data_IF_381376872441
#
_entry.id   IF_381376872441
#
_cell.length_a   1.000
_cell.length_b   1.000
_cell.length_c   1.000
_cell.angle_alpha   90.00
_cell.angle_beta   90.00
_cell.angle_gamma   90.00
#
_symmetry.space_group_name_H-M   'P 1'
#
loop_
_entity.id
_entity.type
_entity.pdbx_description
1 polymer ?
2 polymer ?
3 polymer ?
4 polymer ?
5 non-polymer ?
6 non-polymer ?
7 non-polymer ?
8 non-polymer ?
9 non-polymer ?
10 water ?
#
loop_
_entity_poly.entity_id
_entity_poly.type
_entity_poly.pdbx_seq_one_letter_code
_entity_poly.pdbx_strand_id
2 'polydeoxyribonucleotide' '(DC)(DG)(DG)(DC)(DC)(DT)(DA)(DC)(DG)' ?
3 'polydeoxyribonucleotide' '(DC)(DG)(DT)(DA)' ?
4 'polydeoxyribonucleotide' '(DG)(DC)(DC)(DG)' ?
#
# COMPACT_ATOMS: atom_id res chain seq x y z
N UNK A 11 -10.48 18.01 -18.53
CA UNK A 11 -9.48 17.07 -19.03
C UNK A 11 -8.92 16.24 -17.87
N UNK A 12 -9.58 15.11 -17.60
CA UNK A 12 -9.12 14.18 -16.58
C UNK A 12 -8.17 13.22 -17.27
N UNK A 13 -6.89 13.22 -16.96
CA UNK A 13 -5.96 12.28 -17.59
C UNK A 13 -6.32 10.86 -17.19
N UNK A 14 -5.93 9.91 -18.05
CA UNK A 14 -6.33 8.53 -17.87
C UNK A 14 -5.47 7.76 -16.87
N UNK A 15 -4.21 8.15 -16.68
CA UNK A 15 -3.33 7.50 -15.71
C UNK A 15 -3.30 8.30 -14.41
N UNK A 16 -3.32 7.59 -13.28
CA UNK A 16 -3.38 8.27 -12.00
C UNK A 16 -2.12 9.09 -11.72
N UNK A 17 -1.00 8.73 -12.34
CA UNK A 17 0.24 9.47 -12.12
C UNK A 17 0.29 10.79 -12.86
N UNK A 18 -0.72 11.11 -13.67
CA UNK A 18 -0.79 12.34 -14.45
C UNK A 18 -1.63 13.41 -13.80
N UNK A 19 -2.12 13.18 -12.59
CA UNK A 19 -3.00 14.14 -11.93
C UNK A 19 -2.78 14.09 -10.43
N UNK A 20 -2.99 15.20 -9.75
CA UNK A 20 -2.88 15.20 -8.29
C UNK A 20 -4.08 14.52 -7.66
N UNK A 21 -3.83 13.75 -6.61
CA UNK A 21 -4.90 13.15 -5.84
C UNK A 21 -4.60 13.46 -4.39
N UNK A 22 -5.36 14.36 -3.77
CA UNK A 22 -5.11 14.75 -2.38
C UNK A 22 -5.64 13.70 -1.42
N UNK A 23 -5.25 13.83 -0.17
CA UNK A 23 -5.71 12.85 0.81
C UNK A 23 -7.19 13.04 1.11
N UNK A 24 -7.63 14.29 1.19
CA UNK A 24 -9.04 14.62 1.43
C UNK A 24 -9.66 14.97 0.10
N UNK A 25 -10.76 14.30 -0.24
CA UNK A 25 -11.40 14.51 -1.54
C UNK A 25 -12.90 14.58 -1.34
N UNK A 26 -13.65 14.70 -2.43
CA UNK A 26 -15.04 15.16 -2.40
C UNK A 26 -16.09 14.11 -2.76
N UNK A 27 -15.72 12.84 -2.95
CA UNK A 27 -16.62 11.81 -3.49
C UNK A 27 -16.49 10.49 -2.75
N UNK A 28 -16.37 10.53 -1.43
CA UNK A 28 -16.08 9.32 -0.67
C UNK A 28 -17.18 8.28 -0.78
N UNK A 29 -18.44 8.69 -0.77
CA UNK A 29 -19.53 7.72 -0.90
C UNK A 29 -19.41 6.91 -2.18
N UNK A 30 -19.14 7.60 -3.29
CA UNK A 30 -19.06 6.93 -4.57
C UNK A 30 -17.79 6.08 -4.67
N UNK A 31 -16.65 6.61 -4.24
CA UNK A 31 -15.41 5.84 -4.35
C UNK A 31 -15.45 4.61 -3.45
N UNK A 32 -16.02 4.74 -2.25
CA UNK A 32 -16.11 3.60 -1.34
C UNK A 32 -16.85 2.46 -1.98
N UNK A 33 -17.96 2.76 -2.67
CA UNK A 33 -18.77 1.74 -3.32
C UNK A 33 -17.98 1.05 -4.42
N UNK A 34 -17.30 1.83 -5.25
CA UNK A 34 -16.50 1.22 -6.31
C UNK A 34 -15.36 0.39 -5.74
N UNK A 35 -14.77 0.81 -4.62
CA UNK A 35 -13.70 0.04 -3.99
C UNK A 35 -14.21 -1.28 -3.42
N UNK A 36 -15.46 -1.33 -2.95
CA UNK A 36 -16.03 -2.61 -2.54
C UNK A 36 -16.12 -3.55 -3.73
N UNK A 37 -16.56 -3.04 -4.87
CA UNK A 37 -16.63 -3.88 -6.06
C UNK A 37 -15.24 -4.30 -6.53
N UNK A 38 -14.25 -3.41 -6.39
CA UNK A 38 -12.89 -3.78 -6.73
C UNK A 38 -12.39 -4.92 -5.85
N UNK A 39 -12.59 -4.80 -4.54
CA UNK A 39 -12.15 -5.81 -3.60
C UNK A 39 -12.82 -7.14 -3.91
N UNK A 40 -14.13 -7.11 -4.18
CA UNK A 40 -14.86 -8.34 -4.52
C UNK A 40 -14.32 -8.96 -5.80
N UNK A 41 -13.99 -8.14 -6.80
CA UNK A 41 -13.38 -8.66 -8.01
C UNK A 41 -12.07 -9.37 -7.70
N UNK A 42 -11.22 -8.78 -6.84
CA UNK A 42 -10.02 -9.47 -6.42
C UNK A 42 -10.29 -10.81 -5.76
N UNK A 43 -11.31 -10.85 -4.90
CA UNK A 43 -11.65 -12.08 -4.21
C UNK A 43 -12.09 -13.16 -5.18
N UNK A 44 -12.62 -12.79 -6.34
CA UNK A 44 -13.02 -13.77 -7.35
C UNK A 44 -11.96 -13.93 -8.43
N UNK A 45 -10.75 -13.43 -8.20
CA UNK A 45 -9.63 -13.70 -9.07
C UNK A 45 -9.54 -12.86 -10.32
N UNK A 46 -10.25 -11.73 -10.38
CA UNK A 46 -10.18 -10.85 -11.55
C UNK A 46 -9.40 -9.58 -11.22
N UNK A 47 -8.10 -9.64 -11.46
CA UNK A 47 -7.28 -8.45 -11.26
C UNK A 47 -7.68 -7.35 -12.23
N UNK A 48 -8.14 -7.70 -13.43
CA UNK A 48 -8.52 -6.68 -14.38
C UNK A 48 -9.72 -5.88 -13.93
N UNK A 49 -10.78 -6.56 -13.48
CA UNK A 49 -11.92 -5.83 -12.95
C UNK A 49 -11.56 -5.05 -11.70
N UNK A 50 -10.74 -5.64 -10.83
CA UNK A 50 -10.27 -4.90 -9.67
C UNK A 50 -9.63 -3.59 -10.09
N UNK A 51 -8.75 -3.64 -11.10
CA UNK A 51 -8.02 -2.45 -11.50
C UNK A 51 -8.96 -1.41 -12.08
N UNK A 52 -9.92 -1.83 -12.92
CA UNK A 52 -10.84 -0.85 -13.46
C UNK A 52 -11.62 -0.15 -12.36
N UNK A 53 -12.16 -0.92 -11.42
CA UNK A 53 -12.95 -0.29 -10.35
C UNK A 53 -12.07 0.60 -9.48
N UNK A 54 -10.82 0.20 -9.22
CA UNK A 54 -9.92 1.08 -8.47
C UNK A 54 -9.61 2.35 -9.25
N UNK A 55 -9.34 2.21 -10.55
CA UNK A 55 -9.05 3.39 -11.38
C UNK A 55 -10.23 4.35 -11.43
N UNK A 56 -11.46 3.82 -11.52
CA UNK A 56 -12.65 4.66 -11.52
C UNK A 56 -12.81 5.36 -10.18
N UNK A 57 -12.61 4.64 -9.07
CA UNK A 57 -12.68 5.26 -7.75
C UNK A 57 -11.65 6.37 -7.64
N UNK A 58 -10.46 6.13 -8.18
CA UNK A 58 -9.38 7.10 -8.08
C UNK A 58 -9.69 8.36 -8.88
N UNK A 59 -10.28 8.21 -10.07
CA UNK A 59 -10.71 9.38 -10.84
C UNK A 59 -11.62 10.26 -10.00
N UNK A 60 -12.56 9.66 -9.28
CA UNK A 60 -13.45 10.46 -8.45
C UNK A 60 -12.70 11.21 -7.35
N UNK A 61 -11.63 10.62 -6.79
CA UNK A 61 -10.85 11.29 -5.76
C UNK A 61 -10.10 12.50 -6.31
N UNK A 62 -9.86 12.54 -7.62
CA UNK A 62 -9.13 13.64 -8.25
C UNK A 62 -10.03 14.77 -8.71
N UNK A 63 -11.35 14.59 -8.70
CA UNK A 63 -12.24 15.64 -9.14
C UNK A 63 -12.27 16.81 -8.15
N UNK A 64 -12.54 18.03 -8.64
CA UNK A 64 -12.53 19.20 -7.75
C UNK A 64 -13.75 19.37 -6.86
N UNK A 65 -14.87 18.72 -7.18
CA UNK A 65 -16.11 18.93 -6.44
C UNK A 65 -16.89 17.62 -6.39
N UNK A 66 -17.92 17.56 -5.55
CA UNK A 66 -18.76 16.35 -5.51
C UNK A 66 -19.50 16.14 -6.81
N UNK A 67 -19.58 14.88 -7.21
CA UNK A 67 -20.47 14.50 -8.31
C UNK A 67 -21.88 14.45 -7.75
N UNK A 68 -22.78 15.23 -8.36
CA UNK A 68 -24.17 15.25 -7.96
C UNK A 68 -25.11 14.78 -9.07
N UNK A 69 -24.63 14.68 -10.30
CA UNK A 69 -25.47 14.29 -11.42
C UNK A 69 -24.67 13.36 -12.33
N UNK A 70 -25.37 12.40 -12.92
CA UNK A 70 -24.72 11.41 -13.77
C UNK A 70 -23.97 12.07 -14.92
N UNK A 71 -24.52 13.15 -15.43
CA UNK A 71 -23.91 13.98 -16.46
C UNK A 71 -22.45 14.27 -16.20
N UNK A 72 -22.08 14.42 -14.95
CA UNK A 72 -20.72 14.85 -14.62
C UNK A 72 -19.70 13.75 -14.85
N UNK A 73 -20.13 12.51 -15.13
CA UNK A 73 -19.22 11.43 -15.46
C UNK A 73 -18.87 11.38 -16.94
N UNK A 74 -19.63 12.06 -17.80
CA UNK A 74 -19.41 11.93 -19.23
C UNK A 74 -17.97 12.26 -19.57
N UNK A 75 -17.34 11.38 -20.32
CA UNK A 75 -15.98 11.59 -20.77
C UNK A 75 -14.92 11.17 -19.80
N UNK A 76 -15.26 10.89 -18.55
CA UNK A 76 -14.23 10.52 -17.57
C UNK A 76 -13.64 9.14 -17.91
N UNK A 77 -12.32 9.01 -17.86
CA UNK A 77 -11.72 7.69 -18.10
C UNK A 77 -12.11 6.70 -17.02
N UNK A 78 -12.22 5.44 -17.44
CA UNK A 78 -12.51 4.27 -16.60
C UNK A 78 -13.96 4.20 -16.14
N UNK A 79 -14.83 5.07 -16.65
CA UNK A 79 -16.26 5.01 -16.41
C UNK A 79 -16.93 4.46 -17.67
N UNK A 80 -17.36 3.21 -17.59
CA UNK A 80 -18.16 2.62 -18.64
C UNK A 80 -19.52 2.28 -18.09
N UNK A 81 -20.17 1.31 -18.72
CA UNK A 81 -21.55 1.01 -18.36
C UNK A 81 -21.68 0.61 -16.90
N UNK A 82 -20.76 -0.21 -16.39
CA UNK A 82 -20.93 -0.78 -15.06
C UNK A 82 -20.68 0.26 -13.96
N UNK A 83 -19.54 0.94 -14.01
CA UNK A 83 -19.23 1.94 -12.99
C UNK A 83 -20.22 3.09 -13.02
N UNK A 84 -20.67 3.46 -14.22
CA UNK A 84 -21.66 4.52 -14.34
C UNK A 84 -22.97 4.13 -13.68
N UNK A 85 -23.42 2.88 -13.88
CA UNK A 85 -24.67 2.43 -13.28
C UNK A 85 -24.57 2.44 -11.76
N UNK A 86 -23.42 2.05 -11.22
CA UNK A 86 -23.24 2.09 -9.78
C UNK A 86 -23.41 3.51 -9.26
N UNK A 87 -22.71 4.47 -9.88
CA UNK A 87 -22.86 5.86 -9.49
C UNK A 87 -24.30 6.32 -9.64
N UNK A 88 -24.96 5.95 -10.76
CA UNK A 88 -26.31 6.43 -10.99
C UNK A 88 -27.24 5.96 -9.88
N UNK A 89 -27.12 4.69 -9.48
CA UNK A 89 -27.98 4.18 -8.41
C UNK A 89 -27.68 4.89 -7.09
N UNK A 90 -26.41 5.16 -6.82
CA UNK A 90 -26.08 5.86 -5.58
C UNK A 90 -26.63 7.28 -5.58
N UNK A 91 -26.56 7.96 -6.72
CA UNK A 91 -27.06 9.33 -6.78
C UNK A 91 -28.58 9.38 -6.68
N UNK A 92 -29.27 8.41 -7.27
CA UNK A 92 -30.71 8.44 -7.29
C UNK A 92 -31.29 7.94 -5.98
N UNK A 93 -30.73 6.86 -5.44
CA UNK A 93 -31.32 6.13 -4.33
C UNK A 93 -30.49 6.12 -3.06
N UNK A 94 -29.24 6.58 -3.12
CA UNK A 94 -28.36 6.53 -1.98
C UNK A 94 -27.80 5.17 -1.67
N UNK A 95 -28.08 4.17 -2.51
CA UNK A 95 -27.61 2.81 -2.29
C UNK A 95 -27.57 2.12 -3.65
N UNK A 96 -26.62 1.20 -3.82
CA UNK A 96 -26.49 0.41 -5.03
C UNK A 96 -26.73 -1.04 -4.66
N UNK A 97 -27.77 -1.66 -5.25
CA UNK A 97 -28.13 -3.02 -4.85
C UNK A 97 -26.94 -3.97 -4.94
N UNK A 98 -26.17 -3.88 -6.02
CA UNK A 98 -25.06 -4.82 -6.19
C UNK A 98 -24.04 -4.67 -5.07
N UNK A 99 -23.72 -3.42 -4.72
CA UNK A 99 -22.76 -3.15 -3.65
C UNK A 99 -23.28 -3.71 -2.32
N UNK A 100 -24.57 -3.50 -2.03
CA UNK A 100 -25.11 -4.00 -0.78
C UNK A 100 -25.09 -5.53 -0.76
N UNK A 101 -25.44 -6.16 -1.88
CA UNK A 101 -25.42 -7.62 -1.94
C UNK A 101 -24.00 -8.15 -1.68
N UNK A 102 -23.01 -7.53 -2.31
CA UNK A 102 -21.64 -7.97 -2.12
C UNK A 102 -21.23 -7.76 -0.68
N UNK A 103 -21.43 -6.55 -0.17
CA UNK A 103 -20.83 -6.25 1.11
C UNK A 103 -21.50 -7.01 2.23
N UNK A 104 -22.74 -7.46 2.04
CA UNK A 104 -23.45 -8.23 3.05
C UNK A 104 -23.29 -9.73 2.88
N UNK A 105 -22.55 -10.19 1.87
CA UNK A 105 -22.43 -11.61 1.60
C UNK A 105 -21.41 -12.29 2.52
N UNK A 106 -21.71 -13.54 2.89
CA UNK A 106 -20.79 -14.34 3.70
C UNK A 106 -19.41 -14.45 3.04
N UNK A 107 -19.39 -14.66 1.72
CA UNK A 107 -18.12 -14.79 1.01
C UNK A 107 -17.29 -13.52 1.13
N UNK A 108 -17.90 -12.37 0.86
CA UNK A 108 -17.13 -11.13 0.92
C UNK A 108 -16.63 -10.88 2.34
N UNK A 109 -17.51 -11.03 3.33
CA UNK A 109 -17.12 -10.74 4.70
C UNK A 109 -15.99 -11.66 5.16
N UNK A 110 -16.08 -12.95 4.84
CA UNK A 110 -15.04 -13.88 5.28
C UNK A 110 -13.74 -13.63 4.54
N UNK A 111 -13.81 -13.41 3.23
CA UNK A 111 -12.60 -13.13 2.47
C UNK A 111 -11.92 -11.86 2.99
N UNK A 112 -12.70 -10.85 3.34
CA UNK A 112 -12.12 -9.62 3.89
C UNK A 112 -11.47 -9.90 5.23
N UNK A 113 -12.15 -10.65 6.10
CA UNK A 113 -11.58 -10.98 7.40
C UNK A 113 -10.25 -11.71 7.25
N UNK A 114 -10.20 -12.70 6.36
CA UNK A 114 -9.00 -13.51 6.25
C UNK A 114 -7.86 -12.77 5.56
N UNK A 115 -8.15 -12.07 4.45
CA UNK A 115 -7.08 -11.38 3.73
C UNK A 115 -6.52 -10.21 4.51
N UNK A 116 -7.26 -9.72 5.50
CA UNK A 116 -6.72 -8.68 6.37
C UNK A 116 -5.68 -9.21 7.33
N UNK A 117 -5.52 -10.53 7.45
CA UNK A 117 -4.46 -11.08 8.28
C UNK A 117 -3.13 -10.96 7.55
N UNK A 118 -2.11 -10.53 8.28
CA UNK A 118 -0.76 -10.49 7.75
C UNK A 118 -0.30 -11.91 7.44
N UNK A 119 0.06 -12.14 6.17
CA UNK A 119 0.46 -13.46 5.75
C UNK A 119 -0.57 -14.21 4.92
N UNK A 120 -1.78 -13.68 4.81
CA UNK A 120 -2.88 -14.33 4.11
C UNK A 120 -3.31 -13.44 2.95
N UNK A 121 -3.28 -13.99 1.74
CA UNK A 121 -3.80 -13.34 0.57
C UNK A 121 -5.04 -14.03 0.05
N UNK A 122 -5.48 -13.60 -1.14
CA UNK A 122 -6.73 -14.10 -1.69
C UNK A 122 -6.69 -15.62 -1.88
N UNK A 123 -5.60 -16.14 -2.47
CA UNK A 123 -5.58 -17.58 -2.73
C UNK A 123 -5.67 -18.38 -1.46
N UNK A 124 -4.98 -17.96 -0.41
CA UNK A 124 -5.05 -18.69 0.85
C UNK A 124 -6.43 -18.56 1.47
N UNK A 125 -6.96 -17.33 1.51
CA UNK A 125 -8.28 -17.10 2.08
C UNK A 125 -9.34 -17.89 1.35
N UNK A 126 -9.26 -17.94 0.01
CA UNK A 126 -10.24 -18.68 -0.78
C UNK A 126 -10.18 -20.16 -0.48
N UNK A 127 -8.99 -20.72 -0.30
CA UNK A 127 -8.90 -22.13 0.05
C UNK A 127 -9.55 -22.39 1.41
N UNK A 128 -9.23 -21.56 2.39
CA UNK A 128 -9.84 -21.73 3.71
C UNK A 128 -11.37 -21.60 3.64
N UNK A 129 -11.85 -20.62 2.89
CA UNK A 129 -13.29 -20.48 2.70
C UNK A 129 -13.90 -21.75 2.11
N UNK A 130 -13.27 -22.30 1.07
CA UNK A 130 -13.79 -23.52 0.45
C UNK A 130 -13.72 -24.72 1.37
N UNK A 131 -12.83 -24.69 2.37
CA UNK A 131 -12.76 -25.74 3.38
C UNK A 131 -13.76 -25.54 4.52
N UNK A 132 -14.55 -24.47 4.49
CA UNK A 132 -15.56 -24.23 5.49
C UNK A 132 -15.16 -23.35 6.65
N UNK A 133 -13.97 -22.77 6.62
CA UNK A 133 -13.52 -21.90 7.71
C UNK A 133 -14.15 -20.53 7.53
N UNK A 134 -14.54 -19.91 8.65
CA UNK A 134 -15.25 -18.64 8.61
C UNK A 134 -14.75 -17.60 9.61
N UNK A 135 -14.11 -17.98 10.70
CA UNK A 135 -13.76 -17.06 11.77
C UNK A 135 -12.28 -17.19 12.09
N UNK A 136 -11.76 -16.17 12.80
CA UNK A 136 -10.39 -16.25 13.27
C UNK A 136 -10.22 -17.41 14.25
N UNK A 137 -11.24 -17.66 15.07
CA UNK A 137 -11.15 -18.80 16.00
C UNK A 137 -11.07 -20.12 15.24
N UNK A 138 -11.76 -20.22 14.10
CA UNK A 138 -11.62 -21.42 13.28
C UNK A 138 -10.17 -21.65 12.86
N UNK A 139 -9.46 -20.58 12.50
CA UNK A 139 -8.07 -20.73 12.09
C UNK A 139 -7.19 -21.07 13.29
N UNK A 140 -7.44 -20.43 14.43
CA UNK A 140 -6.66 -20.70 15.63
C UNK A 140 -6.76 -22.17 16.03
N UNK A 141 -7.92 -22.79 15.80
CA UNK A 141 -8.11 -24.18 16.16
C UNK A 141 -7.58 -25.16 15.11
N UNK A 142 -6.93 -24.66 14.05
CA UNK A 142 -6.29 -25.51 13.05
C UNK A 142 -4.90 -24.93 12.73
N UNK A 143 -4.04 -24.83 13.74
CA UNK A 143 -2.73 -24.17 13.54
C UNK A 143 -1.83 -24.86 12.53
N UNK A 144 -2.04 -26.13 12.22
CA UNK A 144 -1.13 -26.72 11.26
C UNK A 144 -1.43 -26.24 9.84
N UNK A 145 -2.56 -25.58 9.62
CA UNK A 145 -2.79 -24.94 8.33
C UNK A 145 -2.02 -23.65 8.14
N UNK A 146 -1.26 -23.17 9.13
CA UNK A 146 -0.71 -21.81 9.12
C UNK A 146 0.80 -21.80 8.95
N UNK A 147 1.30 -20.92 8.07
CA UNK A 147 2.73 -20.63 8.04
C UNK A 147 3.11 -19.86 9.30
N UNK A 148 4.42 -19.78 9.56
CA UNK A 148 4.86 -19.02 10.71
C UNK A 148 4.48 -17.54 10.56
N UNK A 149 4.54 -17.01 9.34
CA UNK A 149 4.12 -15.62 9.12
C UNK A 149 2.64 -15.43 9.48
N UNK A 150 1.81 -16.40 9.08
CA UNK A 150 0.39 -16.33 9.37
C UNK A 150 0.12 -16.51 10.87
N UNK A 151 0.89 -17.36 11.54
CA UNK A 151 0.73 -17.50 12.98
C UNK A 151 1.01 -16.17 13.67
N UNK A 152 2.04 -15.46 13.24
CA UNK A 152 2.35 -14.15 13.82
C UNK A 152 1.24 -13.15 13.52
N UNK A 153 0.76 -13.13 12.28
CA UNK A 153 -0.33 -12.24 11.94
C UNK A 153 -1.58 -12.50 12.76
N UNK A 154 -1.90 -13.77 13.00
CA UNK A 154 -3.07 -14.10 13.80
C UNK A 154 -2.83 -13.78 15.27
N UNK A 155 -1.63 -14.09 15.77
CA UNK A 155 -1.34 -13.85 17.18
C UNK A 155 -1.50 -12.39 17.55
N UNK A 156 -1.11 -11.49 16.66
CA UNK A 156 -1.11 -10.05 16.92
C UNK A 156 -2.22 -9.32 16.19
N UNK A 157 -3.23 -10.05 15.73
CA UNK A 157 -4.24 -9.47 14.87
C UNK A 157 -4.96 -8.31 15.51
N UNK A 158 -5.34 -8.40 16.79
CA UNK A 158 -6.08 -7.28 17.37
C UNK A 158 -5.24 -6.01 17.38
N UNK A 159 -3.99 -6.09 17.86
CA UNK A 159 -3.15 -4.89 17.84
C UNK A 159 -2.96 -4.39 16.41
N UNK A 160 -2.79 -5.31 15.45
CA UNK A 160 -2.54 -4.92 14.07
C UNK A 160 -3.76 -4.28 13.43
N UNK A 161 -4.94 -4.45 14.03
CA UNK A 161 -6.14 -3.79 13.55
C UNK A 161 -6.32 -2.41 14.15
N UNK A 162 -5.49 -2.02 15.12
CA UNK A 162 -5.56 -0.69 15.72
C UNK A 162 -4.76 0.28 14.86
N UNK A 163 -5.36 1.37 14.40
CA UNK A 163 -4.60 2.33 13.58
C UNK A 163 -3.29 2.76 14.23
N UNK A 164 -2.21 2.76 13.44
CA UNK A 164 -0.94 3.33 13.86
C UNK A 164 -1.06 4.83 13.75
N UNK A 165 -0.62 5.55 14.79
CA UNK A 165 -0.72 7.00 14.88
C UNK A 165 0.64 7.66 14.73
N UNK A 166 0.63 8.96 14.49
CA UNK A 166 1.88 9.71 14.33
C UNK A 166 2.79 9.62 15.55
N UNK A 167 2.23 9.55 16.75
CA UNK A 167 3.09 9.40 17.93
C UNK A 167 3.80 8.05 17.90
N UNK A 168 3.13 7.02 17.38
CA UNK A 168 3.78 5.72 17.23
C UNK A 168 4.90 5.82 16.21
N UNK A 169 4.65 6.51 15.10
CA UNK A 169 5.66 6.69 14.08
C UNK A 169 6.90 7.36 14.69
N UNK A 170 6.70 8.41 15.47
CA UNK A 170 7.85 9.13 16.01
C UNK A 170 8.66 8.22 16.93
N UNK A 171 7.98 7.45 17.76
CA UNK A 171 8.70 6.54 18.66
C UNK A 171 9.44 5.48 17.87
N UNK A 172 8.80 4.91 16.85
CA UNK A 172 9.45 3.87 16.04
C UNK A 172 10.62 4.44 15.26
N UNK A 173 10.48 5.65 14.73
CA UNK A 173 11.58 6.23 13.99
C UNK A 173 12.80 6.38 14.89
N UNK A 174 12.58 6.77 16.15
CA UNK A 174 13.69 6.93 17.07
C UNK A 174 14.40 5.61 17.32
N UNK A 175 13.66 4.52 17.57
CA UNK A 175 14.34 3.26 17.84
C UNK A 175 15.00 2.69 16.59
N UNK A 176 14.39 2.89 15.42
CA UNK A 176 15.03 2.45 14.19
C UNK A 176 16.30 3.24 13.91
N UNK A 177 16.26 4.57 14.08
CA UNK A 177 17.47 5.37 13.90
C UNK A 177 18.56 4.92 14.86
N UNK A 178 18.21 4.60 16.10
CA UNK A 178 19.23 4.18 17.05
C UNK A 178 19.90 2.90 16.56
N UNK A 179 19.09 1.91 16.20
CA UNK A 179 19.64 0.64 15.74
C UNK A 179 20.45 0.82 14.48
N UNK A 180 19.95 1.62 13.53
CA UNK A 180 20.68 1.84 12.28
C UNK A 180 22.01 2.51 12.55
N UNK A 181 22.03 3.52 13.42
CA UNK A 181 23.28 4.20 13.70
C UNK A 181 24.29 3.33 14.43
N UNK A 182 23.80 2.40 15.24
CA UNK A 182 24.70 1.46 15.90
C UNK A 182 25.22 0.44 14.92
N UNK A 183 24.44 0.16 13.88
CA UNK A 183 24.83 -0.85 12.90
C UNK A 183 25.80 -0.32 11.85
N UNK A 184 25.74 0.97 11.52
CA UNK A 184 26.58 1.49 10.47
C UNK A 184 26.64 2.99 10.62
N UNK A 185 27.77 3.55 11.05
CA UNK A 185 27.84 5.01 11.21
C UNK A 185 27.55 5.70 9.90
N UNK A 186 26.75 6.75 9.99
CA UNK A 186 26.39 7.55 8.83
C UNK A 186 25.16 7.08 8.10
N UNK A 187 24.63 5.91 8.43
CA UNK A 187 23.44 5.44 7.73
C UNK A 187 22.23 6.27 8.17
N UNK A 188 21.25 6.37 7.27
CA UNK A 188 20.10 7.24 7.44
C UNK A 188 18.80 6.46 7.34
N UNK A 189 17.77 7.03 7.97
CA UNK A 189 16.42 6.46 8.00
C UNK A 189 15.44 7.52 7.50
N UNK A 190 14.65 7.13 6.49
CA UNK A 190 13.65 8.01 5.90
C UNK A 190 12.28 7.37 6.02
N UNK A 191 11.33 8.11 6.61
CA UNK A 191 9.95 7.66 6.66
C UNK A 191 9.35 7.67 5.26
N UNK A 192 8.73 6.56 4.85
CA UNK A 192 8.08 6.48 3.55
C UNK A 192 6.64 6.05 3.74
N UNK A 193 6.08 5.37 2.76
CA UNK A 193 4.71 4.93 2.88
C UNK A 193 3.69 6.06 3.06
N UNK A 194 2.54 5.66 3.62
CA UNK A 194 1.42 6.58 3.71
C UNK A 194 1.69 7.79 4.58
N UNK A 195 2.49 7.62 5.64
CA UNK A 195 2.79 8.76 6.49
C UNK A 195 3.56 9.83 5.73
N UNK A 196 4.43 9.44 4.79
CA UNK A 196 5.09 10.46 3.98
C UNK A 196 4.12 11.18 3.04
N UNK A 197 3.01 10.53 2.67
CA UNK A 197 1.97 11.16 1.86
C UNK A 197 1.03 12.04 2.68
N UNK A 198 1.28 12.17 3.99
CA UNK A 198 0.48 13.00 4.84
C UNK A 198 -0.63 12.30 5.58
N UNK A 199 -0.73 10.98 5.49
CA UNK A 199 -1.75 10.29 6.26
C UNK A 199 -1.51 10.51 7.74
N UNK A 200 -2.61 10.58 8.48
CA UNK A 200 -2.54 10.71 9.93
C UNK A 200 -2.54 9.37 10.62
N UNK A 201 -2.87 8.30 9.90
CA UNK A 201 -2.87 6.95 10.45
C UNK A 201 -2.32 6.00 9.40
N UNK A 202 -2.14 4.75 9.80
CA UNK A 202 -1.72 3.75 8.84
C UNK A 202 -1.87 2.37 9.44
N UNK A 203 -1.68 1.37 8.58
CA UNK A 203 -1.66 -0.02 9.04
C UNK A 203 -0.28 -0.46 9.50
N UNK A 204 0.74 0.30 9.15
CA UNK A 204 2.12 -0.04 9.46
C UNK A 204 2.91 1.25 9.37
N UNK A 205 4.21 1.12 9.59
CA UNK A 205 5.16 2.20 9.39
C UNK A 205 6.25 1.66 8.47
N UNK A 206 6.57 2.43 7.43
CA UNK A 206 7.52 2.02 6.40
C UNK A 206 8.74 2.93 6.45
N UNK A 207 9.94 2.33 6.50
CA UNK A 207 11.19 3.07 6.57
C UNK A 207 12.15 2.61 5.49
N UNK A 208 12.86 3.56 4.90
CA UNK A 208 13.87 3.31 3.88
C UNK A 208 15.22 3.75 4.44
N UNK A 209 16.20 2.86 4.36
CA UNK A 209 17.50 3.02 4.99
C UNK A 209 18.56 3.01 3.90
N UNK A 210 19.50 3.95 3.98
CA UNK A 210 20.64 3.96 3.05
C UNK A 210 21.88 4.50 3.76
N UNK A 211 22.95 4.66 2.99
CA UNK A 211 24.17 5.26 3.47
C UNK A 211 24.74 6.09 2.32
N UNK A 212 25.29 7.28 2.59
CA UNK A 212 25.73 8.13 1.47
C UNK A 212 26.86 7.58 0.62
N UNK A 213 27.63 6.60 1.11
CA UNK A 213 28.72 6.01 0.36
C UNK A 213 28.25 4.68 -0.22
N UNK A 214 28.12 4.64 -1.54
CA UNK A 214 27.66 3.46 -2.25
C UNK A 214 28.43 2.22 -1.82
N UNK A 215 27.67 1.18 -1.45
CA UNK A 215 28.24 -0.10 -1.05
C UNK A 215 28.36 -0.30 0.44
N UNK A 216 28.40 0.78 1.21
CA UNK A 216 28.58 0.66 2.65
C UNK A 216 27.39 -0.04 3.28
N UNK A 217 26.22 0.07 2.67
CA UNK A 217 25.00 -0.49 3.21
C UNK A 217 24.85 -1.99 2.97
N UNK A 218 25.76 -2.61 2.25
CA UNK A 218 25.64 -4.05 2.05
C UNK A 218 25.68 -4.76 3.41
N UNK A 219 24.74 -5.69 3.63
CA UNK A 219 24.72 -6.43 4.87
C UNK A 219 24.14 -5.69 6.04
N UNK A 220 23.60 -4.50 5.81
CA UNK A 220 23.11 -3.67 6.90
C UNK A 220 21.86 -4.26 7.56
N UNK A 221 20.91 -4.74 6.77
CA UNK A 221 19.63 -5.08 7.40
C UNK A 221 19.76 -6.20 8.42
N UNK A 222 20.53 -7.28 8.19
CA UNK A 222 20.69 -8.27 9.27
C UNK A 222 21.26 -7.65 10.55
N UNK A 223 22.19 -6.71 10.43
CA UNK A 223 22.77 -6.07 11.60
C UNK A 223 21.74 -5.23 12.34
N UNK A 224 20.89 -4.52 11.60
CA UNK A 224 19.82 -3.75 12.22
C UNK A 224 18.85 -4.68 12.94
N UNK A 225 18.43 -5.75 12.26
CA UNK A 225 17.47 -6.66 12.87
C UNK A 225 18.03 -7.29 14.14
N UNK A 226 19.31 -7.65 14.14
CA UNK A 226 19.88 -8.23 15.35
C UNK A 226 19.86 -7.25 16.51
N UNK A 227 20.20 -5.99 16.24
CA UNK A 227 20.23 -5.00 17.31
C UNK A 227 18.83 -4.68 17.81
N UNK A 228 17.83 -4.65 16.93
CA UNK A 228 16.47 -4.47 17.40
C UNK A 228 16.00 -5.69 18.20
N UNK A 229 16.34 -6.89 17.73
CA UNK A 229 15.94 -8.11 18.42
C UNK A 229 16.58 -8.19 19.80
N UNK A 230 17.84 -7.76 19.93
CA UNK A 230 18.49 -7.83 21.23
C UNK A 230 17.90 -6.83 22.24
N UNK A 231 17.30 -5.74 21.75
CA UNK A 231 16.64 -4.76 22.61
C UNK A 231 15.20 -5.13 22.92
N UNK A 232 14.77 -6.34 22.52
CA UNK A 232 13.43 -6.83 22.78
C UNK A 232 12.35 -6.20 21.95
N UNK A 233 12.70 -5.59 20.84
CA UNK A 233 11.74 -4.83 20.05
C UNK A 233 11.06 -5.65 18.95
N UNK A 234 11.46 -6.90 18.70
CA UNK A 234 10.97 -7.65 17.54
C UNK A 234 10.13 -8.83 18.01
N UNK A 235 8.86 -8.85 17.60
CA UNK A 235 7.98 -9.99 17.82
C UNK A 235 8.09 -11.01 16.69
N UNK A 236 8.22 -10.54 15.46
CA UNK A 236 8.30 -11.43 14.31
C UNK A 236 9.12 -10.78 13.21
N UNK A 237 9.98 -11.57 12.57
CA UNK A 237 10.53 -11.23 11.26
C UNK A 237 10.91 -12.52 10.56
N UNK A 238 11.24 -12.41 9.28
CA UNK A 238 11.50 -13.59 8.45
C UNK A 238 12.76 -14.35 8.85
N UNK A 239 13.66 -13.74 9.61
CA UNK A 239 14.94 -14.38 9.95
C UNK A 239 15.20 -14.45 11.44
N UNK A 257 21.48 -15.91 3.07
CA UNK A 257 21.29 -15.26 4.37
C UNK A 257 21.05 -13.77 4.20
N UNK A 258 21.45 -13.23 3.06
CA UNK A 258 21.36 -11.79 2.85
C UNK A 258 19.91 -11.39 2.65
N UNK A 259 19.55 -10.24 3.18
CA UNK A 259 18.23 -9.71 2.87
C UNK A 259 18.25 -8.19 2.95
N UNK A 260 17.34 -7.56 2.20
CA UNK A 260 17.25 -6.12 2.10
C UNK A 260 15.84 -5.55 2.34
N UNK A 261 14.84 -6.41 2.50
CA UNK A 261 13.52 -5.98 2.96
C UNK A 261 13.13 -6.89 4.12
N UNK A 262 12.54 -6.29 5.16
CA UNK A 262 12.00 -7.05 6.28
C UNK A 262 10.61 -6.54 6.60
N UNK A 263 9.65 -7.46 6.67
CA UNK A 263 8.25 -7.16 6.98
C UNK A 263 8.08 -7.68 8.38
N UNK A 264 8.17 -6.81 9.36
CA UNK A 264 8.23 -7.33 10.72
C UNK A 264 7.12 -6.76 11.60
N UNK A 265 7.04 -7.35 12.79
CA UNK A 265 6.11 -6.92 13.83
C UNK A 265 6.98 -6.51 15.02
N UNK A 266 6.87 -5.25 15.43
CA UNK A 266 7.61 -4.72 16.57
C UNK A 266 6.76 -4.83 17.82
N UNK A 267 7.44 -4.97 18.96
CA UNK A 267 6.85 -4.78 20.28
C UNK A 267 7.15 -3.33 20.67
N UNK A 268 6.17 -2.44 20.49
CA UNK A 268 6.37 -1.00 20.72
C UNK A 268 5.98 -0.66 22.16
N UNK A 269 6.89 -0.17 22.99
CA UNK A 269 6.50 0.22 24.34
C UNK A 269 5.44 1.30 24.32
N UNK A 270 4.51 1.18 25.25
CA UNK A 270 3.48 2.17 25.52
C UNK A 270 3.50 2.43 27.02
N UNK A 271 2.82 3.49 27.49
CA UNK A 271 2.73 3.72 28.94
C UNK A 271 2.23 2.50 29.67
N UNK A 272 3.09 1.91 30.50
CA UNK A 272 2.73 0.76 31.29
C UNK A 272 2.65 -0.55 30.54
N UNK A 273 2.86 -0.57 29.23
CA UNK A 273 2.66 -1.83 28.51
C UNK A 273 3.30 -1.70 27.11
N UNK A 274 2.69 -2.41 26.14
CA UNK A 274 3.24 -2.45 24.79
C UNK A 274 2.15 -2.83 23.81
N UNK A 275 2.36 -2.52 22.53
CA UNK A 275 1.47 -3.00 21.49
C UNK A 275 2.30 -3.44 20.29
N UNK A 276 1.78 -4.43 19.56
CA UNK A 276 2.40 -4.88 18.33
C UNK A 276 2.10 -3.90 17.22
N UNK A 277 3.12 -3.58 16.41
CA UNK A 277 3.00 -2.69 15.27
C UNK A 277 3.76 -3.27 14.10
N UNK A 278 3.11 -3.32 12.94
CA UNK A 278 3.79 -3.71 11.71
C UNK A 278 4.75 -2.61 11.26
N UNK A 279 5.99 -3.02 10.98
CA UNK A 279 7.02 -2.10 10.49
C UNK A 279 7.71 -2.77 9.31
N UNK A 280 7.84 -2.04 8.21
CA UNK A 280 8.60 -2.50 7.06
C UNK A 280 9.92 -1.73 6.99
N UNK A 281 11.03 -2.46 6.84
CA UNK A 281 12.34 -1.88 6.71
C UNK A 281 12.93 -2.30 5.38
N UNK A 282 13.48 -1.34 4.67
CA UNK A 282 14.08 -1.57 3.37
C UNK A 282 15.44 -0.89 3.34
N UNK A 283 16.45 -1.58 2.82
CA UNK A 283 17.75 -1.00 2.60
C UNK A 283 17.99 -0.91 1.10
N UNK A 284 18.45 0.26 0.66
CA UNK A 284 18.78 0.48 -0.74
C UNK A 284 20.14 1.15 -0.82
N UNK A 285 20.94 0.85 -1.85
CA UNK A 285 22.13 1.67 -2.10
C UNK A 285 21.72 3.09 -2.48
N UNK A 286 22.59 4.05 -2.17
CA UNK A 286 22.21 5.44 -2.38
C UNK A 286 21.94 5.75 -3.86
N UNK A 287 22.65 5.10 -4.79
CA UNK A 287 22.34 5.28 -6.22
C UNK A 287 20.87 5.02 -6.55
N UNK A 288 20.23 4.12 -5.80
CA UNK A 288 18.85 3.73 -6.04
C UNK A 288 17.87 4.48 -5.17
N UNK A 289 18.37 5.32 -4.25
CA UNK A 289 17.49 5.92 -3.25
C UNK A 289 16.28 6.65 -3.86
N UNK A 290 16.43 7.48 -4.89
CA UNK A 290 15.22 8.16 -5.40
C UNK A 290 14.19 7.19 -5.93
N UNK A 291 14.63 6.10 -6.57
CA UNK A 291 13.69 5.10 -7.07
C UNK A 291 13.02 4.35 -5.94
N UNK A 292 13.78 4.02 -4.89
CA UNK A 292 13.18 3.34 -3.75
C UNK A 292 12.23 4.25 -3.00
N UNK A 293 12.63 5.51 -2.82
CA UNK A 293 11.76 6.47 -2.14
C UNK A 293 10.45 6.64 -2.90
N UNK A 294 10.54 6.75 -4.23
CA UNK A 294 9.34 6.89 -5.04
C UNK A 294 8.46 5.66 -4.91
N UNK A 295 9.05 4.48 -5.07
CA UNK A 295 8.25 3.27 -5.02
C UNK A 295 7.57 3.06 -3.67
N UNK A 296 8.33 3.18 -2.58
CA UNK A 296 7.81 2.87 -1.25
C UNK A 296 6.93 3.97 -0.70
N UNK A 297 6.90 5.14 -1.32
CA UNK A 297 5.98 6.19 -0.90
C UNK A 297 4.58 5.99 -1.47
N UNK A 298 4.41 5.28 -2.58
CA UNK A 298 3.07 4.95 -3.03
C UNK A 298 2.33 6.14 -3.60
N UNK A 299 0.99 6.09 -3.55
CA UNK A 299 0.21 4.95 -3.10
C UNK A 299 0.41 3.73 -4.01
N UNK A 300 -0.16 2.61 -3.60
CA UNK A 300 -0.10 1.39 -4.39
C UNK A 300 -0.58 1.61 -5.83
N UNK A 301 -1.76 2.23 -5.97
CA UNK A 301 -2.29 2.47 -7.31
C UNK A 301 -1.43 3.49 -8.04
N UNK A 302 -0.97 4.51 -7.34
CA UNK A 302 -0.12 5.51 -8.00
C UNK A 302 1.09 4.85 -8.64
N UNK A 303 1.75 3.95 -7.90
CA UNK A 303 2.97 3.34 -8.41
C UNK A 303 2.68 2.35 -9.54
N UNK A 304 1.61 1.56 -9.43
CA UNK A 304 1.25 0.68 -10.55
C UNK A 304 0.99 1.51 -11.80
N UNK A 305 0.30 2.63 -11.65
CA UNK A 305 -0.03 3.46 -12.80
C UNK A 305 1.22 4.15 -13.36
N UNK A 306 2.13 4.56 -12.48
CA UNK A 306 3.38 5.17 -12.92
C UNK A 306 4.23 4.16 -13.70
N UNK A 307 4.33 2.93 -13.20
CA UNK A 307 5.09 1.89 -13.90
C UNK A 307 4.42 1.54 -15.23
N UNK A 308 3.09 1.49 -15.25
CA UNK A 308 2.39 1.22 -16.50
C UNK A 308 2.61 2.34 -17.50
N UNK A 309 2.49 3.58 -17.04
CA UNK A 309 2.76 4.73 -17.88
C UNK A 309 4.16 4.68 -18.46
N UNK A 310 5.14 4.41 -17.59
CA UNK A 310 6.53 4.36 -18.02
C UNK A 310 6.70 3.39 -19.18
N UNK A 311 6.20 2.18 -19.02
CA UNK A 311 6.43 1.15 -20.03
C UNK A 311 5.58 1.37 -21.28
N UNK A 312 4.29 1.64 -21.08
CA UNK A 312 3.36 1.69 -22.21
C UNK A 312 3.43 3.00 -22.97
N UNK A 313 3.71 4.12 -22.28
CA UNK A 313 3.78 5.42 -22.96
C UNK A 313 5.19 5.85 -23.29
N UNK A 314 6.19 5.45 -22.51
CA UNK A 314 7.55 5.92 -22.71
C UNK A 314 8.53 4.82 -23.10
N UNK A 315 8.14 3.56 -23.05
CA UNK A 315 9.03 2.48 -23.41
C UNK A 315 10.16 2.24 -22.44
N UNK A 316 10.00 2.69 -21.19
CA UNK A 316 11.03 2.55 -20.17
C UNK A 316 10.46 1.67 -19.05
N UNK A 317 11.35 0.94 -18.39
CA UNK A 317 10.94 -0.01 -17.36
C UNK A 317 11.31 0.55 -15.99
N UNK A 318 10.30 0.79 -15.16
CA UNK A 318 10.47 1.43 -13.87
C UNK A 318 10.30 0.42 -12.75
N UNK A 319 11.20 0.44 -11.78
CA UNK A 319 10.95 -0.30 -10.55
C UNK A 319 11.61 0.46 -9.41
N UNK A 320 11.68 -0.16 -8.24
CA UNK A 320 12.21 0.52 -7.06
C UNK A 320 13.72 0.62 -7.06
N UNK A 321 14.38 0.08 -8.09
CA UNK A 321 15.82 0.13 -8.25
C UNK A 321 16.29 1.10 -9.31
N UNK A 322 15.43 1.48 -10.25
CA UNK A 322 15.89 2.26 -11.38
C UNK A 322 14.86 2.38 -12.48
N UNK A 323 15.29 3.04 -13.55
CA UNK A 323 14.47 3.32 -14.73
C UNK A 323 15.34 2.95 -15.92
N UNK A 324 14.93 1.91 -16.64
CA UNK A 324 15.78 1.22 -17.61
C UNK A 324 15.27 1.46 -19.02
N UNK A 325 16.18 1.84 -19.91
CA UNK A 325 15.88 1.90 -21.34
C UNK A 325 16.27 0.57 -21.96
N UNK A 326 15.31 -0.27 -22.35
CA UNK A 326 15.66 -1.64 -22.78
C UNK A 326 16.28 -1.73 -24.16
N UNK A 327 16.22 -0.65 -24.95
CA UNK A 327 16.82 -0.60 -26.27
C UNK A 327 18.30 -0.20 -26.18
N UNK A 328 18.60 0.84 -25.40
CA UNK A 328 19.99 1.22 -25.15
C UNK A 328 20.64 0.42 -24.03
N UNK A 329 19.84 -0.28 -23.23
CA UNK A 329 20.33 -1.07 -22.10
C UNK A 329 21.06 -0.19 -21.11
N UNK A 330 20.43 0.93 -20.75
CA UNK A 330 21.02 1.89 -19.83
C UNK A 330 20.01 2.25 -18.75
N UNK A 331 20.54 2.64 -17.59
CA UNK A 331 19.75 3.11 -16.46
C UNK A 331 19.87 4.63 -16.32
N UNK A 332 18.75 5.29 -16.06
CA UNK A 332 18.74 6.72 -15.86
C UNK A 332 19.27 7.08 -14.47
N UNK A 333 20.19 8.03 -14.41
CA UNK A 333 20.87 8.41 -13.16
C UNK A 333 20.16 9.58 -12.48
N UNK A 334 19.20 9.26 -11.64
CA UNK A 334 18.37 10.26 -11.00
C UNK A 334 18.98 10.66 -9.66
N UNK A 335 18.87 11.94 -9.32
CA UNK A 335 19.28 12.40 -8.00
C UNK A 335 18.11 12.64 -7.06
N UNK A 336 16.90 12.66 -7.59
CA UNK A 336 15.72 13.00 -6.82
C UNK A 336 14.51 12.37 -7.50
N UNK A 337 13.41 12.34 -6.76
CA UNK A 337 12.15 11.94 -7.36
C UNK A 337 11.77 12.84 -8.52
N UNK A 338 12.01 14.15 -8.36
CA UNK A 338 11.72 15.11 -9.42
C UNK A 338 12.38 14.70 -10.73
N UNK A 339 13.63 14.23 -10.66
CA UNK A 339 14.33 13.84 -11.88
C UNK A 339 13.60 12.70 -12.57
N UNK A 340 13.03 11.78 -11.81
CA UNK A 340 12.33 10.63 -12.40
C UNK A 340 11.07 11.09 -13.11
N UNK A 341 10.26 11.92 -12.45
CA UNK A 341 9.08 12.46 -13.12
C UNK A 341 9.48 13.16 -14.41
N UNK A 342 10.55 13.94 -14.37
CA UNK A 342 10.96 14.71 -15.55
C UNK A 342 11.38 13.79 -16.69
N UNK A 343 12.15 12.73 -16.39
CA UNK A 343 12.54 11.78 -17.43
C UNK A 343 11.33 11.22 -18.13
N UNK A 344 10.26 10.97 -17.37
CA UNK A 344 9.05 10.34 -17.85
C UNK A 344 8.10 11.34 -18.49
N UNK A 345 8.46 12.62 -18.52
CA UNK A 345 7.60 13.61 -19.15
C UNK A 345 6.37 13.93 -18.35
N UNK A 346 6.44 13.78 -17.03
CA UNK A 346 5.32 14.02 -16.14
C UNK A 346 5.58 15.25 -15.28
N UNK A 347 4.53 16.02 -15.03
CA UNK A 347 4.61 17.05 -14.02
C UNK A 347 4.86 16.43 -12.65
N UNK A 348 5.77 17.04 -11.89
CA UNK A 348 6.11 16.53 -10.58
C UNK A 348 4.90 16.64 -9.64
N UNK A 349 4.70 15.58 -8.86
CA UNK A 349 3.67 15.58 -7.83
C UNK A 349 4.35 15.31 -6.50
N UNK A 350 4.18 16.17 -5.49
CA UNK A 350 4.73 15.85 -4.16
C UNK A 350 3.99 14.69 -3.55
N UNK A 351 4.56 14.06 -2.51
CA UNK A 351 3.93 12.84 -1.95
C UNK A 351 2.46 13.02 -1.57
N UNK A 352 2.10 14.21 -1.05
CA UNK A 352 0.73 14.42 -0.58
C UNK A 352 -0.27 14.50 -1.72
N UNK A 353 0.18 14.51 -2.98
CA UNK A 353 -0.70 14.47 -4.14
C UNK A 353 -0.61 13.13 -4.88
N UNK A 354 -0.04 12.10 -4.24
CA UNK A 354 0.09 10.76 -4.81
C UNK A 354 -0.88 9.78 -4.16
N UNK A 355 -1.98 10.31 -3.61
CA UNK A 355 -2.96 9.48 -2.89
C UNK A 355 -4.01 8.88 -3.81
N UNK A 356 -3.53 8.29 -4.89
CA UNK A 356 -4.42 7.69 -5.87
C UNK A 356 -5.08 6.43 -5.36
X LIG E 1 -0.83 2.09 4.98
X LIG E 1 -1.94 1.08 4.77
X LIG E 1 -1.43 3.15 5.86
X LIG E 1 0.44 1.37 5.41
X LIG E 1 -0.54 2.67 3.49
X LIG E 1 0.81 2.59 2.69
X LIG E 1 1.99 2.91 3.58
X LIG E 1 0.69 3.42 1.42
X LIG E 1 0.92 1.05 2.26
X LIG E 1 2.00 -0.10 2.48
X LIG E 1 1.29 -1.39 2.19
X LIG E 1 2.70 0.04 3.80
X LIG E 1 3.05 0.05 1.33
X LIG E 1 4.09 0.98 1.20
X LIG E 1 4.23 1.23 -0.32
X LIG E 1 4.50 0.06 -1.12
X LIG E 1 2.98 1.65 -1.04
X LIG E 1 2.75 2.98 -0.59
X LIG E 1 3.43 1.48 -2.51
X LIG E 1 4.28 0.19 -2.53
X LIG E 1 3.52 -0.87 -3.29
X LIG E 1 3.79 -1.24 -4.64
X LIG E 1 2.84 -2.16 -5.03
X LIG E 1 2.01 -2.35 -3.92
X LIG E 1 0.86 -3.16 -3.80
X LIG E 1 0.38 -3.90 -4.66
X LIG E 1 0.31 -3.01 -2.52
X LIG E 1 0.81 -2.19 -1.54
X LIG E 1 0.16 -2.16 -0.36
X LIG E 1 1.87 -1.42 -1.67
X LIG E 1 2.40 -1.55 -2.88
X LIG E 1 4.70 -0.83 -5.32
X LIG F 1 4.30 -1.40 4.55
X LIG G 1 2.47 1.66 5.17
X LIG H 1 -3.04 -10.26 4.15
X LIG I 1 -7.30 9.14 8.22
X LIG I 1 -5.84 9.26 7.16
X LIG I 1 -4.88 8.27 7.62
X LIG I 1 -6.18 9.01 5.76
X LIG I 1 -5.28 10.58 7.33
X LIG J 1 -17.06 17.00 -10.29
X LIG J 1 -16.04 17.93 -10.07
X LIG J 1 -18.39 17.73 -10.42
X LIG J 1 -18.32 18.58 -11.53
X LIG K 1 -8.95 -16.59 -6.91
X LIG K 1 -7.95 -16.98 -6.03
X LIG K 1 -10.06 -15.92 -6.12
X LIG K 1 -10.72 -16.86 -5.31
X LIG L 1 19.05 10.46 2.66
X LIG L 1 20.10 9.70 3.20
X LIG L 1 18.98 10.16 1.17
X LIG L 1 20.20 10.43 0.54
X LIG M 1 21.09 4.20 -11.04
X LIG M 1 21.88 3.24 -11.68
X LIG M 1 20.11 3.49 -10.12
X LIG M 1 19.18 2.75 -10.88
X LIG N 1 21.79 -5.68 1.67
X LIG N 1 22.77 -6.64 1.99
X LIG N 1 21.43 -4.77 2.86
X LIG N 1 20.92 -5.49 3.94
X LIG O 1 -5.13 -1.44 -6.31
X LIG O 1 -5.48 -2.21 -5.18
X LIG O 1 -3.69 -0.99 -6.17
X LIG O 1 -2.91 -2.09 -5.79
X LIG P 1 -8.52 2.38 -4.81
X LIG P 1 -7.24 1.89 -5.15
X LIG P 1 -8.69 3.79 -5.39
X LIG P 1 -7.95 4.70 -4.58
X LIG Q 1 16.20 -4.08 -10.84
X LIG Q 1 16.54 -3.38 -12.01
X LIG Q 1 15.73 -5.50 -11.16
X LIG Q 1 15.88 -6.34 -10.03
X LIG R 1 5.77 3.53 -26.46
X LIG R 1 5.20 4.02 -27.64
X LIG R 1 7.20 3.08 -26.70
X LIG R 1 7.94 4.13 -27.25
X LIG S 1 8.27 -1.33 -3.83
X LIG S 1 8.10 -0.29 -4.76
X LIG S 1 7.86 -2.71 -4.38
X LIG S 1 7.90 -2.75 -5.78
X LIG T 1 -11.25 -9.63 -20.16
X LIG T 1 -10.04 -9.80 -20.88
X LIG T 1 -11.25 -10.42 -18.84
#
# INVERSE_FOLDING_TARGET
GSAAAPLSPAWMPAYACQRPTPLTHHNTGLSEALEILAEAAGFEGSEGRLLTFCRAASVLKALPSPVTTLSQLQGLPHFGEHSSRVVQELLEHGVCEEVERVRRSERYQTMKLFTQIFGVGVKTADRWYREGLRTLDDLREQPQKLTQQQKAGLQHHQDLSTPVLRSDVDALQQVVEEAVGQALPGATVTLTGGFRRGKLQGHDVDFLITHPKEGQEAGLLPRVMCRLQDQGLILYHQHQHSCCESPTRLAQQSHMDAFERSFCIFRLPQPGSWKAVRVDLVVAPVSQFPFALLGWTGSDLFQRELRRFSRKEKGLWLNSHGLFDPEQKTFFQAASEEDIFRHLGLEYLPPEQRNA
8DG PG O1G O2G O3G O3B PB O1B O2B O3A PA O1A O2A O5' C5' C4' O4' C3' O3' C2' C1' N9 C8 N7 C5 C6 O6 N1 C2 N2 N3 C4 O8
MG MG
MG MG
NA NA
EPE C10 S O1S O2S O3S
EDO C1 O1 C2 O2
EDO C1 O1 C2 O2
EDO C1 O1 C2 O2
EDO C1 O1 C2 O2
EDO C1 O1 C2 O2
EDO C1 O1 C2 O2
EDO C1 O1 C2 O2
EDO C1 O1 C2 O2
EDO C1 O1 C2 O2
EDO C1 O1 C2 O2
EDO C1 O1 C2
#
